data_IF_244828976336
#
_entry.id   IF_244828976336
#
_cell.length_a   1.000
_cell.length_b   1.000
_cell.length_c   1.000
_cell.angle_alpha   90.00
_cell.angle_beta   90.00
_cell.angle_gamma   90.00
#
_symmetry.space_group_name_H-M   'P 1'
#
loop_
_entity.id
_entity.type
_entity.pdbx_description
1 polymer ?
#
# COMPACT_ATOMS: atom_id res chain seq x y z
N UNK A 1 -17.13 -8.63 2.19
CA UNK A 1 -17.50 -9.23 1.90
C UNK A 1 -19.02 -9.79 0.64
N UNK A 2 -19.89 -8.90 0.92
CA UNK A 2 -21.21 -9.14 0.21
C UNK A 2 -20.79 -8.91 -1.40
N UNK A 3 -19.67 -8.04 -1.81
CA UNK A 3 -19.48 -7.70 -3.31
C UNK A 3 -18.66 -9.12 -3.92
N UNK A 4 -17.69 -9.48 -3.13
CA UNK A 4 -16.76 -10.76 -3.15
C UNK A 4 -17.66 -11.82 -3.49
N UNK A 5 -18.68 -12.16 -2.61
CA UNK A 5 -19.49 -13.14 -3.01
C UNK A 5 -20.91 -12.81 -4.02
N UNK A 6 -21.11 -12.45 -4.68
CA UNK A 6 -21.38 -11.71 -6.12
C UNK A 6 -21.10 -11.64 -7.11
N UNK A 7 -19.88 -11.42 -7.23
CA UNK A 7 -19.02 -11.36 -8.25
C UNK A 7 -17.73 -12.43 -8.16
N UNK A 8 -17.41 -13.15 -7.22
CA UNK A 8 -16.38 -13.90 -6.70
C UNK A 8 -14.87 -13.32 -6.90
N UNK A 9 -13.64 -14.10 -6.56
CA UNK A 9 -12.62 -13.36 -6.36
C UNK A 9 -11.77 -13.77 -8.07
N UNK A 10 -11.13 -12.65 -8.26
CA UNK A 10 -10.53 -12.29 -9.30
C UNK A 10 -9.75 -13.57 -10.25
N UNK A 11 -10.27 -13.89 -11.34
CA UNK A 11 -9.70 -15.33 -11.91
C UNK A 11 -8.02 -14.94 -11.76
N UNK A 12 -7.15 -16.26 -11.57
CA UNK A 12 -6.05 -15.86 -12.40
C UNK A 12 -5.63 -15.55 -13.56
N UNK A 13 -4.32 -14.76 -13.49
CA UNK A 13 -4.30 -14.43 -14.77
C UNK A 13 -3.40 -15.35 -16.03
N UNK A 14 -3.47 -16.52 -15.63
CA UNK A 14 -2.62 -17.60 -16.76
C UNK A 14 -3.54 -18.67 -16.65
N UNK A 15 -3.82 -19.39 -17.87
CA UNK A 15 -4.50 -20.42 -17.83
C UNK A 15 -4.25 -21.74 -16.88
N UNK A 16 -2.64 -22.01 -16.85
CA UNK A 16 -2.28 -22.85 -15.33
C UNK A 16 -2.67 -23.01 -13.86
N UNK A 17 -2.42 -21.17 -13.70
CA UNK A 17 -3.26 -20.77 -12.46
C UNK A 17 -4.52 -20.93 -12.50
N UNK A 18 -5.39 -20.74 -13.51
CA UNK A 18 -6.75 -20.92 -13.63
C UNK A 18 -7.51 -22.52 -13.60
N UNK A 19 -6.54 -23.31 -14.05
CA UNK A 19 -6.74 -24.91 -14.27
C UNK A 19 -6.59 -25.28 -12.73
N UNK A 20 -5.74 -24.76 -12.29
CA UNK A 20 -5.34 -24.69 -10.98
C UNK A 20 -6.38 -24.51 -9.95
N UNK A 21 -7.01 -23.30 -10.29
CA UNK A 21 -8.41 -22.08 -9.34
C UNK A 21 -9.61 -22.94 -9.38
N UNK A 22 -9.56 -23.58 -10.31
CA UNK A 22 -10.56 -24.48 -10.67
C UNK A 22 -11.27 -25.54 -9.83
N UNK A 23 -9.71 -26.18 -9.11
CA UNK A 23 -10.18 -26.64 -7.90
C UNK A 23 -10.39 -26.08 -6.59
N UNK A 24 -12.00 -26.33 -6.38
CA UNK A 24 -12.37 -25.56 -5.59
C UNK A 24 -11.78 -25.84 -3.79
N UNK A 25 -11.45 -24.98 -3.19
CA UNK A 25 -10.91 -25.12 -1.63
C UNK A 25 -11.76 -24.01 -0.89
N UNK A 26 -12.27 -24.94 -0.39
CA UNK A 26 -13.43 -24.29 1.08
C UNK A 26 -12.68 -23.09 1.56
N UNK A 27 -13.49 -21.64 1.41
CA UNK A 27 -12.99 -20.78 2.70
C UNK A 27 -12.62 -21.46 4.09
N UNK A 28 -13.80 -21.67 4.46
CA UNK A 28 -13.32 -22.26 5.53
C UNK A 28 -13.20 -23.47 5.79
N UNK A 29 -12.22 -24.46 6.62
CA UNK A 29 -11.74 -23.63 7.56
C UNK A 29 -10.23 -23.49 6.72
N UNK A 30 -10.03 -23.47 5.61
CA UNK A 30 -9.06 -23.51 4.52
C UNK A 30 -8.02 -22.07 4.82
N UNK A 31 -8.56 -21.13 4.28
CA UNK A 31 -7.91 -19.82 3.87
C UNK A 31 -8.00 -19.34 5.13
N UNK A 32 -9.33 -19.31 6.18
CA UNK A 32 -9.26 -18.87 7.82
C UNK A 32 -8.19 -18.96 8.62
N UNK A 33 -7.55 -20.22 8.69
CA UNK A 33 -6.47 -21.11 9.40
C UNK A 33 -5.11 -20.27 8.27
N UNK A 34 -5.20 -20.20 7.37
CA UNK A 34 -3.96 -19.65 6.42
C UNK A 34 -3.84 -18.20 7.19
N UNK A 35 -4.67 -17.02 6.58
CA UNK A 35 -4.48 -15.91 7.00
C UNK A 35 -4.77 -15.69 8.81
N UNK A 36 -4.87 -16.53 9.40
CA UNK A 36 -4.61 -16.14 10.86
C UNK A 36 -3.49 -16.53 11.30
N UNK A 37 -3.17 -17.72 10.89
CA UNK A 37 -1.41 -17.77 10.44
C UNK A 37 -0.22 -16.85 10.03
N UNK A 38 -1.07 -16.47 8.85
CA UNK A 38 0.45 -15.16 8.76
C UNK A 38 -0.27 -14.27 9.68
N UNK A 39 -1.26 -13.86 9.90
CA UNK A 39 -1.61 -12.70 10.88
C UNK A 39 -1.14 -12.52 12.11
N UNK A 40 -0.60 -14.18 13.13
CA UNK A 40 0.03 -13.93 14.38
C UNK A 40 1.59 -13.77 13.63
N UNK A 41 1.90 -14.71 12.46
CA UNK A 41 3.47 -14.57 12.52
C UNK A 41 4.29 -13.06 12.15
N UNK A 42 3.15 -12.27 11.58
CA UNK A 42 3.43 -10.69 11.30
C UNK A 42 3.33 -10.10 12.79
N UNK A 43 2.52 -10.52 13.94
CA UNK A 43 2.27 -9.51 14.87
C UNK A 43 3.07 -10.32 15.67
N UNK A 44 3.60 -11.34 15.42
CA UNK A 44 5.11 -11.80 16.48
C UNK A 44 6.31 -11.24 16.35
N UNK A 45 6.28 -11.33 14.26
CA UNK A 45 7.41 -10.01 14.07
C UNK A 45 7.52 -8.95 14.48
N UNK A 46 6.31 -8.21 14.80
CA UNK A 46 6.18 -6.81 14.85
C UNK A 46 6.52 -6.94 15.92
N UNK A 47 6.22 -7.22 17.25
CA UNK A 47 6.31 -7.47 18.63
C UNK A 47 8.03 -7.85 18.76
N UNK A 48 8.66 -8.88 18.42
CA UNK A 48 10.03 -8.97 18.19
C UNK A 48 10.51 -7.94 17.77
N UNK A 49 10.38 -7.07 16.68
CA UNK A 49 11.33 -6.14 16.15
C UNK A 49 10.92 -4.76 16.89
N UNK A 50 9.37 -4.52 17.75
CA UNK A 50 9.24 -3.60 18.26
C UNK A 50 10.09 -3.61 19.29
N UNK A 51 10.10 -4.99 20.19
CA UNK A 51 11.45 -5.13 21.61
C UNK A 51 12.51 -5.59 21.29
N UNK A 52 13.25 -5.31 20.41
CA UNK A 52 14.44 -5.14 20.27
C UNK A 52 14.95 -3.98 19.64
N UNK A 53 14.30 -2.80 18.60
CA UNK A 53 14.71 -2.16 18.00
C UNK A 53 13.21 -0.93 18.66
N UNK A 54 13.24 -0.35 19.85
CA UNK A 54 12.82 0.55 20.59
C UNK A 54 12.79 1.89 19.54
N UNK A 55 11.35 1.77 19.01
CA UNK A 55 11.36 3.52 18.38
C UNK A 55 11.65 4.23 19.06
N UNK A 56 12.86 5.28 18.49
CA UNK A 56 12.95 6.93 19.03
C UNK A 56 11.71 7.53 19.52
N UNK A 57 11.22 7.59 20.46
CA UNK A 57 10.38 8.30 20.74
C UNK A 57 10.91 9.58 21.65
N UNK A 58 10.81 10.71 19.93
CA UNK A 58 10.67 11.89 20.35
C UNK A 58 10.55 12.89 21.73
N UNK A 59 10.94 13.85 21.87
CA UNK A 59 10.63 14.15 23.63
C UNK A 59 9.55 15.00 23.16
N UNK A 60 8.39 15.17 24.00
CA UNK A 60 7.51 15.60 24.05
C UNK A 60 7.87 17.19 23.20
N UNK A 61 6.56 17.44 22.35
CA UNK A 61 6.81 18.77 21.27
C UNK A 61 7.20 20.15 22.55
N UNK A 62 8.12 20.88 22.85
CA UNK A 62 8.45 22.35 22.81
C UNK A 62 8.58 22.99 21.95
N UNK A 63 6.84 23.85 22.54
CA UNK A 63 6.71 25.04 21.25
C UNK A 63 7.92 26.50 21.14
N UNK A 64 9.01 26.21 22.09
CA UNK A 64 9.97 27.37 22.55
C UNK A 64 11.41 26.94 22.47
N UNK A 65 11.41 26.07 21.60
CA UNK A 65 12.76 25.17 21.17
C UNK A 65 12.64 25.21 19.41
N UNK A 66 13.90 25.72 19.19
CA UNK A 66 13.64 25.66 17.16
C UNK A 66 15.10 24.70 17.58
N UNK A 67 15.68 23.93 17.77
CA UNK A 67 16.37 22.75 17.78
C UNK A 67 16.03 21.40 17.11
N UNK A 68 14.10 20.98 16.55
CA UNK A 68 14.27 19.97 15.73
C UNK A 68 14.57 20.44 14.75
N UNK A 69 15.14 18.96 13.79
CA UNK A 69 14.82 19.13 12.45
C UNK A 69 13.81 18.00 12.38
N UNK A 70 12.75 18.28 11.71
CA UNK A 70 11.35 17.39 11.18
C UNK A 70 12.09 16.65 10.05
N UNK A 71 12.18 15.76 10.55
CA UNK A 71 12.81 14.61 9.09
C UNK A 71 11.15 13.70 9.24
N UNK A 72 10.51 13.57 8.03
CA UNK A 72 9.62 12.58 7.86
C UNK A 72 9.66 11.33 8.12
N UNK A 73 8.98 10.27 8.09
CA UNK A 73 9.18 9.02 7.96
C UNK A 73 9.41 8.50 6.75
N UNK A 74 9.87 7.38 6.32
CA UNK A 74 10.61 6.69 5.16
C UNK A 74 9.27 6.56 4.50
N UNK A 75 8.17 6.30 4.64
CA UNK A 75 6.81 6.43 3.43
C UNK A 75 6.48 7.90 3.32
N UNK A 76 7.03 9.04 3.37
CA UNK A 76 7.08 10.34 3.34
C UNK A 76 8.05 10.68 2.41
N UNK A 77 9.12 9.83 2.69
CA UNK A 77 10.81 10.47 1.82
C UNK A 77 10.36 11.01 0.17
N UNK A 78 9.75 10.47 -0.70
CA UNK A 78 9.52 10.59 -1.79
C UNK A 78 8.85 11.59 -1.87
N UNK A 79 7.74 12.26 -1.53
CA UNK A 79 7.30 13.58 -1.37
C UNK A 79 8.21 14.80 -0.10
N UNK A 80 9.27 14.52 -0.11
CA UNK A 80 10.15 15.63 0.55
C UNK A 80 11.42 15.65 -0.30
N UNK A 81 11.78 14.72 -0.62
CA UNK A 81 12.54 15.02 -2.13
C UNK A 81 11.81 15.41 -3.51
N UNK A 82 10.12 15.31 -3.59
CA UNK A 82 9.93 16.02 -4.47
C UNK A 82 9.80 17.67 -4.35
N UNK A 83 9.48 17.98 -2.69
CA UNK A 83 9.41 19.31 -2.63
C UNK A 83 10.76 20.20 -2.49
N UNK A 84 12.04 19.45 -2.99
CA UNK A 84 13.59 20.05 -3.06
C UNK A 84 13.31 20.27 -5.10
N UNK A 85 12.55 19.92 -5.62
CA UNK A 85 12.74 19.87 -7.17
C UNK A 85 11.56 20.80 -6.96
N UNK A 86 10.88 21.23 -6.20
CA UNK A 86 9.57 22.77 -6.32
C UNK A 86 9.72 23.50 -5.11
N UNK A 87 10.89 23.83 -5.01
CA UNK A 87 10.81 24.83 -4.01
C UNK A 87 10.01 26.30 -3.81
N UNK A 88 9.91 26.76 -3.28
CA UNK A 88 9.20 28.27 -3.03
C UNK A 88 7.24 28.60 -3.38
N UNK A 89 7.14 29.00 -4.08
CA UNK A 89 5.99 29.29 -4.71
C UNK A 89 5.43 27.48 -5.28
N UNK A 90 6.16 26.61 -5.65
CA UNK A 90 6.22 25.75 -6.49
C UNK A 90 5.96 24.93 -5.70
N UNK A 91 5.61 24.66 -4.01
CA UNK A 91 5.51 23.87 -3.62
C UNK A 91 4.49 23.31 -2.96
N UNK A 92 3.20 23.97 -3.08
CA UNK A 92 2.11 23.53 -2.97
C UNK A 92 1.82 22.08 -4.55
N UNK A 93 2.12 22.29 -5.85
CA UNK A 93 2.08 21.59 -6.64
C UNK A 93 2.52 20.09 -6.38
N UNK A 94 4.37 20.19 -5.49
CA UNK A 94 4.48 18.83 -4.90
C UNK A 94 3.83 18.29 -3.76
N UNK A 95 3.54 19.05 -2.97
CA UNK A 95 2.69 18.76 -1.71
C UNK A 95 0.60 18.43 -2.05
N UNK A 96 0.48 18.88 -3.20
CA UNK A 96 -0.52 18.80 -3.31
C UNK A 96 -1.19 18.68 -4.72
N UNK A 97 -0.61 18.93 -5.71
CA UNK A 97 -1.57 18.42 -7.08
C UNK A 97 -0.71 17.25 -7.57
N UNK A 98 0.64 16.83 -7.26
CA UNK A 98 1.19 15.65 -7.43
C UNK A 98 0.61 14.66 -6.99
N UNK A 99 0.14 14.69 -5.49
CA UNK A 99 -0.75 13.20 -4.60
C UNK A 99 -2.11 13.04 -5.71
N UNK A 100 -2.55 14.63 -5.63
CA UNK A 100 -3.82 14.55 -6.31
C UNK A 100 -3.72 13.75 -7.70
N UNK A 101 -3.04 13.78 -8.25
CA UNK A 101 -3.24 13.38 -9.75
C UNK A 101 -2.47 12.23 -9.49
N UNK A 102 -1.94 11.42 -9.08
CA UNK A 102 -1.11 10.11 -8.52
C UNK A 102 -2.84 9.47 -8.27
N UNK A 103 -3.51 9.68 -7.23
CA UNK A 103 -4.57 8.98 -6.41
C UNK A 103 -5.70 9.08 -7.59
N UNK A 104 -6.19 10.08 -8.14
CA UNK A 104 -6.59 10.50 -9.60
C UNK A 104 -6.94 9.53 -10.52
N UNK A 105 -4.90 9.51 -11.07
CA UNK A 105 -5.13 8.46 -11.88
C UNK A 105 -4.88 7.13 -11.28
N UNK A 106 -5.00 6.58 -10.20
CA UNK A 106 -5.62 5.16 -9.63
C UNK A 106 -6.86 4.93 -9.94
N UNK A 107 -7.74 6.15 -9.49
CA UNK A 107 -9.34 6.02 -9.61
C UNK A 107 -9.61 5.86 -10.80
N UNK A 108 -9.19 6.51 -12.15
CA UNK A 108 -9.46 6.82 -13.22
C UNK A 108 -9.00 5.57 -14.16
N UNK A 109 -8.30 5.21 -13.10
CA UNK A 109 -7.55 3.33 -14.08
C UNK A 109 -8.39 2.32 -14.73
N UNK A 110 -9.34 2.49 -13.92
CA UNK A 110 -10.34 1.28 -15.00
C UNK A 110 -11.11 1.90 -15.85
N UNK A 111 -11.31 3.07 -16.04
CA UNK A 111 -12.01 3.53 -17.56
C UNK A 111 -11.09 3.91 -18.38
N UNK A 112 -9.76 4.28 -17.82
CA UNK A 112 -8.55 4.51 -18.74
C UNK A 112 -8.29 3.00 -19.60
N UNK A 113 -7.67 2.55 -18.79
CA UNK A 113 -7.45 1.39 -19.12
C UNK A 113 -8.79 0.25 -19.66
N UNK A 114 -9.04 0.26 -21.16
CA UNK A 114 -9.65 -0.16 -22.26
C UNK A 114 -9.45 -1.34 -22.92
N UNK A 115 -8.13 -1.78 -22.26
CA UNK A 115 -7.49 -3.40 -22.70
C UNK A 115 -8.10 -4.70 -22.62
N UNK A 116 -8.35 -5.76 -24.04
CA UNK A 116 -9.54 -6.81 -23.64
C UNK A 116 -8.12 -7.58 -22.91
N UNK A 117 -6.90 -7.36 -22.64
CA UNK A 117 -5.61 -8.25 -22.39
C UNK A 117 -5.71 -7.45 -20.86
N UNK A 118 -5.54 -8.60 -19.92
CA UNK A 118 -5.00 -8.14 -18.33
C UNK A 118 -4.10 -8.55 -18.35
N UNK A 119 -2.91 -8.46 -18.83
CA UNK A 119 -1.27 -8.43 -18.45
C UNK A 119 -0.89 -7.31 -19.33
N UNK A 120 0.32 -6.45 -18.46
CA UNK A 120 0.63 -5.18 -18.83
C UNK A 120 1.85 -5.28 -20.11
N UNK A 121 2.17 -6.35 -20.12
CA UNK A 121 3.19 -6.89 -21.05
C UNK A 121 2.75 -7.26 -21.89
N UNK A 122 1.81 -7.70 -22.24
CA UNK A 122 1.73 -8.60 -23.72
C UNK A 122 0.52 -7.60 -24.43
N UNK A 123 0.83 -7.09 -25.41
CA UNK A 123 0.24 -6.20 -26.22
C UNK A 123 -0.96 -7.59 -27.18
#
# INVERSE_FOLDING_TARGET
>A
LHQLRYHGMAPPITKRTQALADKFVPFFPHWVVVDATLGVILLGLLVYLSWNWRAPLEFPADPTSTDFLPRPEWYFLFLFQLLKLFPGPLEPVATMLVPMLVMGSILLLPFLDRGEERRPWRN
#
